data_IF_742559960795
#
_entry.id   IF_742559960795
#
_cell.length_a   1.000
_cell.length_b   1.000
_cell.length_c   1.000
_cell.angle_alpha   90.00
_cell.angle_beta   90.00
_cell.angle_gamma   90.00
#
_symmetry.space_group_name_H-M   'P 1'
#
loop_
_entity.id
_entity.type
_entity.pdbx_description
1 polymer ?
#
# COMPACT_ATOMS: atom_id res chain seq x y z
N UNK A 1 -31.84 -11.47 -1.65
CA UNK A 1 -32.12 -10.14 -0.95
C UNK A 1 -30.33 -9.59 -1.23
N UNK A 2 -30.65 -8.93 -1.91
CA UNK A 2 -29.34 -8.22 -1.99
C UNK A 2 -28.66 -7.11 -1.05
N UNK A 3 -28.01 -7.74 -0.26
CA UNK A 3 -27.18 -6.76 1.04
C UNK A 3 -26.47 -5.31 0.45
N UNK A 4 -27.04 -4.11 0.58
CA UNK A 4 -27.12 -3.07 0.26
C UNK A 4 -25.92 -2.25 0.88
N UNK A 5 -24.29 -2.55 0.36
CA UNK A 5 -23.56 -1.49 1.24
C UNK A 5 -23.62 -0.31 1.28
N UNK A 6 -24.33 0.11 2.34
CA UNK A 6 -24.59 1.24 3.30
C UNK A 6 -23.12 2.20 3.05
N UNK A 7 -22.21 2.97 2.19
CA UNK A 7 -20.89 3.20 2.33
C UNK A 7 -21.20 4.36 3.64
N UNK A 8 -20.83 4.34 4.76
CA UNK A 8 -21.11 5.95 5.03
C UNK A 8 -20.22 7.04 4.90
N UNK A 9 -20.01 8.25 4.90
CA UNK A 9 -19.28 8.73 4.43
C UNK A 9 -17.65 9.04 4.45
N UNK A 10 -17.14 9.05 3.51
CA UNK A 10 -15.29 8.93 3.12
C UNK A 10 -14.88 9.77 3.70
N UNK A 11 -13.86 8.98 4.80
CA UNK A 11 -13.47 9.61 5.53
C UNK A 11 -11.77 9.38 5.09
N UNK A 12 -10.84 10.63 5.38
CA UNK A 12 -9.63 10.54 4.98
C UNK A 12 -9.01 9.04 5.37
N UNK A 13 -7.94 8.41 4.25
CA UNK A 13 -7.23 7.17 5.26
C UNK A 13 -5.68 7.63 5.70
N UNK A 14 -5.34 8.74 5.81
CA UNK A 14 -4.46 9.37 5.99
C UNK A 14 -4.23 9.18 7.68
N UNK A 15 -3.05 8.59 8.03
CA UNK A 15 -3.21 8.34 9.55
C UNK A 15 -1.72 9.10 10.58
N UNK A 16 -0.97 9.27 9.60
CA UNK A 16 0.11 10.10 9.68
C UNK A 16 1.21 10.50 8.81
N UNK A 17 2.23 10.27 9.27
CA UNK A 17 3.01 10.50 8.33
C UNK A 17 4.57 10.01 8.30
N UNK A 18 5.93 10.31 7.03
CA UNK A 18 7.12 9.94 7.08
C UNK A 18 7.86 11.12 8.13
N UNK A 19 8.54 10.97 9.27
CA UNK A 19 8.78 12.36 9.92
C UNK A 19 10.30 11.98 9.40
N UNK A 20 11.16 10.80 9.17
CA UNK A 20 12.64 10.73 9.24
C UNK A 20 13.16 9.34 8.16
N UNK A 21 14.43 9.84 7.13
CA UNK A 21 14.69 8.10 6.77
C UNK A 21 15.99 8.26 6.88
N UNK A 22 16.44 7.56 8.09
CA UNK A 22 18.06 7.39 8.41
C UNK A 22 18.23 6.23 7.14
N UNK A 23 18.01 5.78 6.53
CA UNK A 23 18.38 5.02 5.40
C UNK A 23 17.58 4.27 4.42
N UNK A 24 17.99 3.67 3.04
CA UNK A 24 17.27 2.95 1.79
C UNK A 24 16.46 1.94 2.64
N UNK A 25 16.74 1.33 3.82
CA UNK A 25 15.64 -0.03 4.26
C UNK A 25 14.54 0.51 5.68
N UNK A 26 15.03 1.71 6.14
CA UNK A 26 14.44 1.61 7.49
C UNK A 26 13.42 3.46 7.23
N UNK A 27 12.61 3.80 7.71
CA UNK A 27 12.19 5.19 7.42
C UNK A 27 11.06 4.97 9.36
N UNK A 28 11.30 6.21 9.52
CA UNK A 28 10.47 6.66 10.70
C UNK A 28 9.40 7.65 10.41
N UNK A 29 8.23 6.94 11.28
CA UNK A 29 7.01 8.00 10.64
C UNK A 29 6.32 8.07 12.34
N UNK A 30 5.16 9.08 12.15
CA UNK A 30 4.26 9.43 13.11
C UNK A 30 3.08 9.02 12.96
N UNK A 31 2.52 8.65 13.78
CA UNK A 31 0.67 8.68 13.63
C UNK A 31 0.35 10.10 14.42
N UNK A 32 -0.77 10.34 13.37
CA UNK A 32 -1.57 11.31 14.56
C UNK A 32 -3.15 11.01 14.76
N UNK A 33 -3.79 9.89 14.17
CA UNK A 33 -4.98 9.05 14.45
C UNK A 33 -4.70 8.40 15.46
N UNK A 34 -5.84 8.55 16.77
CA UNK A 34 -5.92 7.29 17.80
C UNK A 34 -6.61 5.77 17.13
N UNK A 35 -5.28 5.55 16.66
CA UNK A 35 -5.30 3.99 16.17
C UNK A 35 -4.12 3.00 16.67
N UNK A 36 -4.68 1.89 17.01
CA UNK A 36 -3.57 0.39 17.30
C UNK A 36 -2.89 0.12 16.11
N UNK A 37 -1.68 0.48 16.59
CA UNK A 37 -0.47 -0.27 15.81
C UNK A 37 0.41 -1.26 15.72
N UNK A 38 0.53 -2.60 15.66
CA UNK A 38 0.97 -3.40 16.45
C UNK A 38 2.40 -3.67 15.76
N UNK A 39 3.40 -4.29 16.21
CA UNK A 39 4.78 -4.88 15.46
C UNK A 39 4.47 -5.74 14.42
N UNK A 40 4.61 -5.72 13.18
CA UNK A 40 4.67 -6.81 12.24
C UNK A 40 3.65 -6.32 11.15
N UNK A 41 2.71 -5.13 11.71
CA UNK A 41 1.56 -4.41 10.37
C UNK A 41 2.13 -3.74 9.83
N UNK A 42 1.46 -3.75 8.41
CA UNK A 42 1.78 -3.01 7.48
C UNK A 42 1.31 -1.80 7.27
N UNK A 43 2.07 -0.67 6.61
CA UNK A 43 2.07 0.66 6.63
C UNK A 43 2.38 1.26 5.15
N UNK A 44 1.36 1.43 4.41
CA UNK A 44 1.68 2.01 2.71
C UNK A 44 1.89 3.52 2.79
N UNK A 45 2.79 4.00 1.93
CA UNK A 45 2.85 5.25 2.14
C UNK A 45 2.24 6.11 0.68
N UNK A 46 1.83 6.71 0.28
CA UNK A 46 1.32 6.73 -0.60
C UNK A 46 1.12 8.70 -1.16
N UNK A 47 0.83 8.92 -2.33
CA UNK A 47 0.69 9.99 -3.05
C UNK A 47 -0.89 10.01 -3.27
N UNK A 48 -1.45 11.22 -2.47
CA UNK A 48 -3.34 11.65 -2.86
C UNK A 48 -3.02 11.68 -4.41
N UNK A 49 -4.08 10.83 -4.64
CA UNK A 49 -4.52 10.66 -6.66
C UNK A 49 -5.87 11.43 -6.38
N UNK A 50 -6.40 11.35 -7.44
CA UNK A 50 -7.98 12.15 -7.50
C UNK A 50 -8.81 11.52 -7.11
N UNK A 51 -10.01 12.32 -6.83
CA UNK A 51 -11.22 11.88 -6.21
C UNK A 51 -12.09 10.81 -7.22
N UNK A 52 -12.68 10.16 -6.90
CA UNK A 52 -13.76 9.08 -7.52
C UNK A 52 -14.94 9.64 -7.42
N UNK A 53 -15.77 10.20 -8.73
CA UNK A 53 -17.08 10.25 -8.62
C UNK A 53 -17.86 9.31 -8.91
N UNK A 54 -19.09 8.68 -8.33
CA UNK A 54 -19.72 8.08 -9.28
C UNK A 54 -20.27 8.80 -10.80
N UNK A 55 -20.39 7.92 -11.95
CA UNK A 55 -20.59 8.40 -12.77
C UNK A 55 -22.31 9.07 -13.13
N UNK A 56 -22.63 8.16 -12.35
CA UNK A 56 -24.52 7.70 -12.59
C UNK A 56 -24.86 8.59 -12.07
N UNK A 57 -24.43 8.74 -10.00
CA UNK A 57 -25.29 9.62 -8.89
C UNK A 57 -24.71 10.78 -8.44
N UNK A 58 -23.36 11.12 -9.29
CA UNK A 58 -22.10 12.35 -9.31
C UNK A 58 -22.12 12.57 -7.59
N UNK A 59 -22.33 11.12 -7.10
CA UNK A 59 -21.54 10.92 -5.44
C UNK A 59 -20.21 10.72 -5.18
N UNK A 60 -19.28 11.39 -4.40
CA UNK A 60 -17.97 11.55 -4.14
C UNK A 60 -17.93 10.06 -3.46
N UNK A 61 -16.82 8.95 -4.05
CA UNK A 61 -17.00 8.00 -3.51
C UNK A 61 -15.29 7.61 -2.68
N UNK A 62 -14.78 9.08 -2.80
CA UNK A 62 -13.15 8.80 -2.33
C UNK A 62 -12.26 9.50 -2.86
N UNK A 63 -10.99 9.11 -2.82
CA UNK A 63 -10.16 9.31 -3.50
C UNK A 63 -9.03 8.01 -3.89
N UNK A 64 -8.49 8.01 -4.61
CA UNK A 64 -7.56 6.98 -5.32
C UNK A 64 -6.46 7.18 -5.20
N UNK A 65 -5.33 6.54 -4.20
CA UNK A 65 -4.59 6.73 -3.90
C UNK A 65 -3.18 6.01 -4.49
N UNK A 66 -2.22 6.84 -5.15
CA UNK A 66 -0.96 5.80 -5.84
C UNK A 66 -0.12 5.11 -4.58
N UNK A 67 -0.18 4.17 -4.18
CA UNK A 67 1.04 3.48 -3.30
C UNK A 67 2.71 3.47 -4.29
N UNK A 68 3.05 4.85 -3.01
CA UNK A 68 4.78 4.24 -3.21
C UNK A 68 5.06 3.21 -2.81
N UNK A 69 5.73 2.95 -1.82
CA UNK A 69 5.65 1.36 -1.19
C UNK A 69 4.67 0.95 0.39
N UNK A 70 4.70 -0.50 0.47
CA UNK A 70 4.60 -0.95 1.82
C UNK A 70 5.32 -1.54 2.48
N UNK A 71 5.51 -1.44 3.61
CA UNK A 71 6.82 -1.81 4.54
C UNK A 71 6.14 -1.69 6.30
N UNK A 72 6.98 -2.81 6.78
CA UNK A 72 6.25 -2.98 7.93
C UNK A 72 7.15 -2.13 9.37
N UNK A 73 6.48 -2.64 10.12
CA UNK A 73 6.35 -1.66 11.13
C UNK A 73 7.01 -2.95 12.34
N UNK A 74 8.66 -2.67 12.91
CA UNK A 74 9.50 -3.25 13.69
C UNK A 74 9.97 -2.97 14.83
N UNK A 75 9.16 -1.73 14.94
CA UNK A 75 9.69 -0.82 16.39
C UNK A 75 8.58 -0.06 16.52
N UNK A 76 8.00 0.22 17.72
CA UNK A 76 7.01 0.98 17.99
C UNK A 76 7.22 1.78 19.18
N UNK A 77 7.71 3.18 19.30
CA UNK A 77 7.89 4.20 20.28
C UNK A 77 6.58 4.91 20.70
N UNK A 78 6.58 5.72 21.64
CA UNK A 78 5.61 6.37 22.33
C UNK A 78 5.22 7.55 21.69
N UNK A 79 6.01 7.94 20.28
CA UNK A 79 5.50 9.10 19.98
C UNK A 79 5.97 8.94 17.94
N UNK A 80 6.63 8.11 17.60
CA UNK A 80 6.61 7.31 16.52
C UNK A 80 7.17 5.78 16.44
N UNK A 81 6.95 4.87 14.91
CA UNK A 81 7.28 3.96 14.82
C UNK A 81 8.76 3.94 13.54
N UNK A 82 9.08 2.85 13.79
CA UNK A 82 10.18 2.62 12.69
C UNK A 82 9.74 1.24 11.90
N UNK A 83 10.08 1.81 10.63
CA UNK A 83 9.16 0.57 9.57
C UNK A 83 10.60 0.41 8.58
N UNK A 84 10.73 -0.95 8.35
CA UNK A 84 11.19 -1.38 7.01
C UNK A 84 10.79 -2.17 6.13
N UNK A 85 11.51 -2.53 5.14
CA UNK A 85 11.16 -2.89 3.74
C UNK A 85 11.80 -4.50 4.25
N UNK A 86 11.02 -5.28 4.39
CA UNK A 86 11.17 -6.39 4.38
C UNK A 86 10.89 -7.77 3.25
N UNK A 87 11.45 -8.26 2.01
CA UNK A 87 11.46 -9.01 1.59
C UNK A 87 11.53 -10.36 2.33
N UNK A 88 10.63 -11.33 2.54
CA UNK A 88 10.58 -12.73 2.49
C UNK A 88 11.15 -13.46 1.45
N UNK A 89 12.39 -13.81 1.11
CA UNK A 89 13.33 -14.50 0.64
C UNK A 89 12.97 -16.26 1.22
N UNK A 90 12.36 -17.21 -0.05
CA UNK A 90 12.52 -18.39 0.56
C UNK A 90 14.04 -18.69 0.31
N UNK A 91 14.59 -18.78 0.82
CA UNK A 91 16.29 -19.48 1.03
C UNK A 91 15.94 -21.16 1.05
N UNK A 92 16.47 -21.95 -0.16
CA UNK A 92 16.49 -23.32 -0.23
C UNK A 92 17.63 -23.34 0.60
N UNK A 93 17.55 -24.02 1.72
CA UNK A 93 18.47 -24.59 2.88
C UNK A 93 18.84 -25.72 1.84
N UNK A 94 20.43 -25.34 1.45
CA UNK A 94 20.88 -26.84 0.95
C UNK A 94 20.97 -28.28 1.21
N UNK A 95 19.29 -28.72 2.03
CA UNK A 95 19.50 -29.64 2.20
C UNK A 95 17.74 -30.46 2.08
N UNK A 96 17.79 -30.97 0.71
CA UNK A 96 17.74 -32.45 0.46
C UNK A 96 17.01 -32.64 -1.34
N UNK A 97 17.71 -34.10 -1.78
CA UNK A 97 18.45 -34.01 -2.98
C UNK A 97 16.80 -34.66 -3.64
N UNK A 98 16.75 -34.32 -5.09
CA UNK A 98 15.45 -34.99 -6.04
C UNK A 98 14.52 -35.27 -5.76
N UNK A 99 13.63 -34.65 -6.80
CA UNK A 99 12.50 -34.86 -7.88
C UNK A 99 12.24 -33.84 -8.68
N UNK A 100 13.02 -34.14 -10.21
CA UNK A 100 12.76 -33.03 -11.22
C UNK A 100 11.16 -33.42 -11.97
N UNK A 101 9.93 -33.47 -11.25
CA UNK A 101 8.89 -33.34 -11.51
C UNK A 101 8.01 -32.12 -11.61
N UNK A 102 8.38 -30.94 -12.51
CA UNK A 102 7.33 -29.73 -12.41
C UNK A 102 7.26 -29.00 -11.17
N UNK A 103 7.71 -28.72 -10.55
CA UNK A 103 7.36 -26.95 -9.65
C UNK A 103 7.32 -26.26 -10.85
N UNK A 104 6.09 -26.21 -11.56
CA UNK A 104 5.25 -25.29 -11.77
C UNK A 104 5.71 -23.83 -10.93
N UNK A 105 6.34 -22.96 -11.58
CA UNK A 105 6.60 -21.75 -10.90
C UNK A 105 5.35 -21.01 -11.50
N UNK A 106 4.13 -20.58 -10.65
CA UNK A 106 3.68 -19.56 -11.54
C UNK A 106 4.15 -17.85 -11.28
N UNK A 107 4.32 -17.90 -12.68
CA UNK A 107 4.66 -16.36 -12.97
C UNK A 107 3.60 -15.59 -13.00
N UNK A 108 3.11 -14.85 -11.98
CA UNK A 108 2.16 -13.73 -12.18
C UNK A 108 2.77 -12.64 -13.34
N UNK A 109 2.30 -12.31 -14.43
CA UNK A 109 2.66 -11.45 -15.13
C UNK A 109 1.16 -10.54 -15.33
N UNK A 110 1.39 -8.92 -15.19
CA UNK A 110 0.27 -8.14 -15.48
C UNK A 110 -0.22 -8.25 -16.93
N UNK A 111 -1.29 -8.71 -16.82
CA UNK A 111 -1.85 -8.30 -18.54
C UNK A 111 -2.95 -7.18 -18.46
N UNK A 112 -2.71 -6.43 -19.78
CA UNK A 112 -3.77 -5.33 -20.12
C UNK A 112 -5.04 -5.47 -20.19
N UNK A 113 -6.15 -5.21 -19.35
CA UNK A 113 -7.58 -5.48 -19.60
C UNK A 113 -7.96 -4.22 -21.01
N UNK A 114 -8.83 -5.40 -21.80
CA UNK A 114 -9.51 -5.09 -22.76
C UNK A 114 -10.74 -3.46 -22.48
N UNK A 115 -10.09 -2.27 -22.11
CA UNK A 115 -11.38 -1.00 -21.85
C UNK A 115 -10.85 -0.26 -22.46
N UNK A 116 -12.37 0.71 -23.04
CA UNK A 116 -12.36 1.79 -24.03
C UNK A 116 -11.42 2.65 -23.94
N UNK A 117 -10.91 3.33 -24.47
CA UNK A 117 -9.55 4.01 -24.46
C UNK A 117 -10.24 5.84 -24.05
N UNK A 118 -11.17 5.96 -24.41
CA UNK A 118 -12.02 7.04 -24.03
C UNK A 118 -12.15 7.24 -22.70
N UNK A 119 -12.42 6.00 -21.87
CA UNK A 119 -12.74 6.23 -20.67
C UNK A 119 -11.35 5.68 -19.87
N UNK A 120 -10.11 5.89 -20.57
CA UNK A 120 -8.68 5.39 -19.83
C UNK A 120 -8.59 7.22 -19.26
N UNK A 121 -8.31 7.22 -18.21
CA UNK A 121 -7.34 8.28 -17.99
C UNK A 121 -6.32 8.31 -17.71
N UNK A 122 -5.22 7.28 -18.07
CA UNK A 122 -3.83 6.99 -17.44
C UNK A 122 -3.23 7.66 -16.66
N UNK A 123 -3.72 7.07 -14.95
CA UNK A 123 -3.79 7.91 -14.10
C UNK A 123 -2.40 7.56 -13.77
N UNK A 124 -1.18 8.19 -13.02
CA UNK A 124 0.06 7.62 -12.88
C UNK A 124 0.26 8.69 -11.94
N UNK A 125 1.01 7.53 -10.80
CA UNK A 125 2.03 8.80 -10.22
C UNK A 125 3.07 9.26 -10.52
N UNK A 126 2.73 10.67 -9.37
CA UNK A 126 4.02 11.72 -10.48
C UNK A 126 5.36 11.56 -9.82
N UNK A 127 5.19 10.98 -8.26
CA UNK A 127 6.66 10.81 -7.62
C UNK A 127 6.64 9.42 -6.97
N UNK A 128 7.41 8.43 -7.19
CA UNK A 128 7.39 7.37 -7.26
C UNK A 128 8.42 7.43 -5.38
N UNK A 129 9.44 8.49 -5.52
CA UNK A 129 9.96 8.60 -4.39
C UNK A 129 9.42 9.02 -2.96
N UNK A 130 9.69 8.09 -2.11
CA UNK A 130 9.28 8.50 -0.73
C UNK A 130 10.09 9.97 -0.22
N UNK A 131 9.71 10.48 0.58
CA UNK A 131 10.02 11.92 0.82
C UNK A 131 9.55 11.78 2.40
N UNK A 132 10.07 13.05 3.09
CA UNK A 132 9.82 13.25 4.38
C UNK A 132 8.40 14.12 4.33
N UNK A 133 7.41 14.36 5.19
CA UNK A 133 6.24 14.61 5.20
C UNK A 133 5.33 13.63 4.12
N UNK A 134 5.94 12.58 3.69
CA UNK A 134 4.87 11.98 2.42
C UNK A 134 3.96 11.00 3.64
N UNK A 135 2.20 11.41 3.40
CA UNK A 135 1.41 10.51 3.77
C UNK A 135 1.19 9.29 3.83
N UNK A 136 1.20 8.63 5.26
CA UNK A 136 1.13 7.06 5.50
C UNK A 136 -0.47 6.26 5.85
N UNK A 137 -0.92 5.09 5.45
CA UNK A 137 -2.40 4.52 5.59
C UNK A 137 -2.48 3.21 6.24
N UNK A 138 -3.19 2.42 6.44
CA UNK A 138 -2.70 1.17 7.25
C UNK A 138 -2.84 0.43 5.74
N UNK A 139 -1.76 -0.48 5.63
CA UNK A 139 -1.90 -1.18 4.36
C UNK A 139 -2.88 -2.28 4.24
#
# INVERSE_FOLDING_TARGET
MSEELVIENWTEPEIGYVVEIPNSYTIIVRITKDISIHHGDYISIFEPGPLITDPKTDKNLGRFDFIKDTIQVVEIYNNFLVCQKQEKTKGNSLTMAITPLLQEKEYYTNVELPVDDSDNKEWQIKDSTIKILDPIKLA
#
